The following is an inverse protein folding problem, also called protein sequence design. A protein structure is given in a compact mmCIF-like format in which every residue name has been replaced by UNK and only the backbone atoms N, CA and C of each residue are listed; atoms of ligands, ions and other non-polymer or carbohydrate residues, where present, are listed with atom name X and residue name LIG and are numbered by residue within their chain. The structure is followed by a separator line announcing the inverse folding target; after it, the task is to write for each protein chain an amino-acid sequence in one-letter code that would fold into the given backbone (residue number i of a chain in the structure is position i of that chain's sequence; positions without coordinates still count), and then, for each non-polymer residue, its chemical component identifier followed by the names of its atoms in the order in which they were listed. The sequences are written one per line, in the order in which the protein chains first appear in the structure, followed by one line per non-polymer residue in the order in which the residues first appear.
data_IF_130888064211
#
_entry.id   IF_130888064211
#
_cell.length_a   1.000
_cell.length_b   1.000
_cell.length_c   1.000
_cell.angle_alpha   90.00
_cell.angle_beta   90.00
_cell.angle_gamma   90.00
#
_symmetry.space_group_name_H-M   'P 1'
#
loop_
_entity.id
_entity.type
_entity.pdbx_description
1 polymer ?
#
# COMPACT_ATOMS: atom_id res chain seq x y z
N UNK A 1 56.99 -5.96 14.23
CA UNK A 1 55.74 -5.88 14.73
C UNK A 1 54.53 -6.21 13.41
N UNK A 2 54.50 -7.48 13.81
CA UNK A 2 52.78 -7.31 13.03
C UNK A 2 51.68 -7.27 13.41
N UNK A 3 51.12 -6.17 12.76
CA UNK A 3 49.83 -6.01 13.64
C UNK A 3 48.64 -7.02 13.01
N UNK A 4 48.06 -8.30 13.86
CA UNK A 4 46.93 -9.14 13.74
C UNK A 4 45.37 -8.18 13.71
N UNK A 5 45.23 -8.50 12.41
CA UNK A 5 43.85 -7.61 12.32
C UNK A 5 42.80 -9.02 12.74
N UNK A 6 42.52 -8.64 14.09
CA UNK A 6 41.50 -9.15 14.72
C UNK A 6 40.11 -9.08 13.89
N UNK A 7 39.20 -10.10 13.28
CA UNK A 7 38.38 -10.10 12.46
C UNK A 7 37.09 -10.11 13.48
N UNK A 8 36.44 -8.15 13.01
CA UNK A 8 35.30 -8.10 13.95
C UNK A 8 34.11 -9.19 13.97
N UNK A 9 33.38 -9.49 15.12
CA UNK A 9 32.65 -10.27 15.01
C UNK A 9 31.30 -10.02 13.95
N UNK A 10 30.93 -11.07 12.97
CA UNK A 10 30.03 -10.86 12.28
C UNK A 10 28.74 -10.80 12.99
N UNK A 11 28.10 -9.33 12.94
CA UNK A 11 26.72 -9.21 13.34
C UNK A 11 25.58 -10.27 13.22
N UNK A 12 25.72 -11.42 13.56
CA UNK A 12 24.12 -12.35 13.38
C UNK A 12 22.97 -11.59 13.55
N UNK A 13 22.58 -11.83 12.78
CA UNK A 13 21.10 -10.92 12.74
C UNK A 13 20.14 -11.93 14.03
N UNK A 14 19.92 -10.81 15.82
CA UNK A 14 19.24 -12.00 16.16
C UNK A 14 18.24 -13.50 15.50
N UNK A 15 17.95 -14.29 15.61
CA UNK A 15 17.31 -15.12 15.52
C UNK A 15 16.08 -14.70 15.78
N UNK A 16 15.29 -14.17 17.12
CA UNK A 16 14.66 -13.86 17.17
C UNK A 16 13.92 -12.44 16.33
N UNK A 17 14.48 -11.40 15.71
CA UNK A 17 14.39 -10.75 14.69
C UNK A 17 13.62 -11.42 13.31
N UNK A 18 14.58 -12.46 13.30
CA UNK A 18 13.75 -12.98 12.02
C UNK A 18 12.15 -14.09 12.16
N UNK A 19 12.41 -14.46 13.23
CA UNK A 19 11.57 -15.37 13.48
C UNK A 19 10.40 -14.27 13.90
N UNK A 20 10.05 -12.88 14.43
CA UNK A 20 9.23 -11.73 14.48
C UNK A 20 8.36 -11.13 13.40
N UNK A 21 9.47 -11.23 12.15
CA UNK A 21 9.12 -10.79 10.61
C UNK A 21 8.62 -12.18 10.03
N UNK A 22 8.81 -13.24 10.30
CA UNK A 22 8.13 -14.69 9.74
C UNK A 22 6.79 -14.20 10.04
N UNK A 23 6.67 -14.53 11.53
CA UNK A 23 5.56 -14.68 11.92
C UNK A 23 4.52 -13.51 11.99
N UNK A 24 5.14 -12.47 11.10
CA UNK A 24 4.03 -10.57 11.07
C UNK A 24 3.93 -11.19 9.73
N UNK A 25 4.74 -11.67 8.56
CA UNK A 25 4.46 -12.22 7.39
C UNK A 25 3.52 -13.10 7.28
N UNK A 26 3.55 -14.41 7.97
CA UNK A 26 2.47 -15.14 8.24
C UNK A 26 0.88 -14.92 8.53
N UNK A 27 0.91 -13.98 10.31
CA UNK A 27 -0.08 -13.00 10.03
C UNK A 27 -0.94 -12.35 9.40
N UNK A 28 0.15 -11.46 8.89
CA UNK A 28 -0.48 -10.80 7.22
C UNK A 28 -1.13 -11.47 6.34
N UNK A 29 -0.85 -12.75 5.64
CA UNK A 29 -1.06 -13.93 4.83
C UNK A 29 -2.12 -14.41 5.42
N UNK A 30 -2.50 -14.65 6.63
CA UNK A 30 -3.68 -14.62 7.28
C UNK A 30 -5.09 -14.33 7.18
N UNK A 31 -4.33 -12.90 7.79
CA UNK A 31 -5.59 -11.82 7.70
C UNK A 31 -5.76 -12.21 6.10
N UNK A 32 -5.22 -12.20 5.21
CA UNK A 32 -5.44 -11.40 3.98
C UNK A 32 -6.39 -12.83 3.47
N UNK A 33 -6.20 -13.82 3.84
CA UNK A 33 -6.64 -15.22 3.24
C UNK A 33 -8.03 -15.31 3.85
N UNK A 34 -8.00 -14.78 5.37
CA UNK A 34 -9.53 -15.20 6.05
C UNK A 34 -10.41 -14.02 6.64
N UNK A 35 -9.53 -12.12 5.85
CA UNK A 35 -10.34 -11.51 6.67
C UNK A 35 -11.76 -10.89 5.80
N UNK A 36 -11.69 -11.58 4.76
CA UNK A 36 -13.38 -11.17 4.09
C UNK A 36 -14.16 -11.73 4.51
N UNK A 37 -13.38 -13.43 4.92
CA UNK A 37 -14.60 -14.23 5.47
C UNK A 37 -15.29 -13.89 7.17
N UNK A 38 -14.06 -13.21 7.43
CA UNK A 38 -14.12 -13.02 9.04
C UNK A 38 -15.52 -11.83 9.13
N UNK A 39 -15.15 -10.36 7.80
CA UNK A 39 -15.90 -9.54 8.28
C UNK A 39 -17.41 -10.18 7.82
N UNK A 40 -17.50 -11.17 6.65
CA UNK A 40 -19.10 -11.34 6.16
C UNK A 40 -19.32 -12.75 7.15
N UNK A 41 -18.96 -13.11 8.07
CA UNK A 41 -19.51 -13.82 9.35
C UNK A 41 -20.50 -13.51 10.08
N UNK A 42 -21.66 -13.99 9.84
CA UNK A 42 -23.52 -13.75 10.73
C UNK A 42 -24.01 -13.02 9.81
N UNK A 43 -23.37 -12.22 8.74
CA UNK A 43 -24.55 -11.27 7.95
C UNK A 43 -25.34 -11.43 7.16
N UNK A 44 -25.07 -13.12 6.76
CA UNK A 44 -26.60 -13.24 5.54
C UNK A 44 -25.92 -13.17 4.10
N UNK A 45 -24.70 -12.69 3.97
CA UNK A 45 -24.49 -12.10 2.35
C UNK A 45 -23.93 -13.07 1.64
N UNK A 46 -23.89 -13.23 0.10
CA UNK A 46 -23.19 -14.14 -0.49
C UNK A 46 -21.72 -14.25 -0.48
N UNK A 47 -21.72 -15.60 0.17
CA UNK A 47 -19.71 -15.80 -0.19
C UNK A 47 -19.33 -15.73 -1.53
N UNK A 48 -18.08 -14.60 -1.25
CA UNK A 48 -17.73 -14.11 -2.56
C UNK A 48 -16.74 -15.83 -3.02
N UNK A 49 -16.51 -16.13 -4.19
CA UNK A 49 -15.67 -17.36 -4.31
C UNK A 49 -14.45 -16.95 -4.17
N UNK A 50 -13.50 -17.53 -3.41
CA UNK A 50 -12.12 -17.38 -3.92
C UNK A 50 -11.51 -15.76 -3.28
N UNK A 51 -12.37 -15.15 -2.28
CA UNK A 51 -12.14 -13.81 -1.66
C UNK A 51 -10.82 -14.22 -0.56
N UNK A 52 -10.56 -14.98 0.11
CA UNK A 52 -9.08 -15.15 0.64
C UNK A 52 -8.06 -14.81 -0.03
N UNK A 53 -7.84 -15.43 -1.15
CA UNK A 53 -6.57 -15.57 -2.71
C UNK A 53 -7.04 -13.99 -3.11
N UNK A 54 -8.51 -13.45 -3.74
CA UNK A 54 -8.84 -12.15 -4.34
C UNK A 54 -7.42 -11.09 -3.64
N UNK A 55 -8.09 -11.27 -2.08
CA UNK A 55 -7.61 -9.96 -0.87
C UNK A 55 -6.13 -10.02 -0.74
N UNK A 56 -5.42 -11.40 -0.74
CA UNK A 56 -3.93 -11.76 -0.90
C UNK A 56 -3.41 -11.24 -1.80
N UNK A 57 -3.57 -11.53 -3.16
CA UNK A 57 -3.33 -10.69 -3.99
C UNK A 57 -3.40 -9.37 -4.98
N UNK A 58 -4.51 -9.16 -4.25
CA UNK A 58 -4.95 -7.36 -4.04
C UNK A 58 -3.80 -6.49 -3.02
N UNK A 59 -3.68 -7.59 -1.83
CA UNK A 59 -2.95 -7.03 -1.30
C UNK A 59 -1.41 -6.66 -1.54
N UNK A 60 -1.32 -7.61 -2.45
CA UNK A 60 0.17 -7.72 -3.36
C UNK A 60 0.56 -6.67 -4.12
N UNK A 61 -0.56 -6.04 -5.03
CA UNK A 61 -0.63 -5.42 -6.02
C UNK A 61 -0.53 -3.98 -5.30
N UNK A 62 -1.28 -3.75 -4.08
CA UNK A 62 -1.42 -2.13 -3.99
C UNK A 62 -0.03 -2.01 -2.81
N UNK A 63 0.54 -3.52 -2.43
CA UNK A 63 1.81 -3.10 -1.65
C UNK A 63 2.81 -2.51 -2.86
N UNK A 64 2.70 -3.24 -3.90
CA UNK A 64 3.88 -3.25 -5.14
C UNK A 64 3.73 -1.86 -5.74
N UNK A 65 2.37 -1.62 -5.52
CA UNK A 65 2.41 0.24 -5.99
C UNK A 65 3.04 1.03 -5.37
N UNK A 66 2.21 1.02 -4.06
CA UNK A 66 2.67 1.83 -2.72
C UNK A 66 4.45 1.88 -2.60
N UNK A 67 5.24 0.56 -2.99
CA UNK A 67 7.23 0.80 -3.04
C UNK A 67 7.42 1.23 -3.92
N UNK A 68 7.27 0.86 -5.00
CA UNK A 68 7.29 1.77 -6.41
C UNK A 68 7.24 3.39 -6.28
N UNK A 69 5.65 3.46 -6.18
CA UNK A 69 5.47 4.59 -5.95
C UNK A 69 6.24 5.96 -5.28
N UNK A 70 6.35 5.46 -3.82
CA UNK A 70 6.93 5.78 -2.52
C UNK A 70 8.44 6.10 -3.13
N UNK A 71 8.43 4.84 -3.61
CA UNK A 71 10.24 4.83 -3.67
C UNK A 71 10.73 6.29 -5.09
N UNK A 72 9.85 6.55 -6.12
CA UNK A 72 9.47 7.58 -6.95
C UNK A 72 9.66 9.19 -6.05
N UNK A 73 8.73 9.11 -5.15
CA UNK A 73 8.52 10.23 -4.21
C UNK A 73 9.56 10.97 -3.61
N UNK A 74 9.95 9.55 -2.34
CA UNK A 74 11.07 9.54 -1.73
C UNK A 74 12.32 10.08 -2.18
N UNK A 75 12.68 9.52 -3.39
CA UNK A 75 14.02 9.87 -4.03
C UNK A 75 13.63 11.48 -4.79
N UNK A 76 12.75 11.84 -5.44
CA UNK A 76 12.66 13.15 -5.97
C UNK A 76 12.52 14.20 -4.32
N UNK A 77 12.14 13.68 -3.10
CA UNK A 77 12.54 14.68 -2.01
C UNK A 77 13.71 14.70 -1.19
N UNK A 78 14.38 13.37 -1.13
CA UNK A 78 16.03 13.41 -1.41
C UNK A 78 16.83 14.16 -2.21
N UNK A 79 16.66 14.16 -2.95
CA UNK A 79 17.26 14.74 -4.04
C UNK A 79 17.00 16.20 -3.96
N UNK A 80 16.35 17.08 -3.72
CA UNK A 80 16.18 19.16 -3.06
C UNK A 80 16.96 18.85 -2.25
N UNK A 81 17.73 17.75 -1.21
CA UNK A 81 18.21 17.94 0.03
C UNK A 81 19.63 18.85 0.14
N UNK A 82 19.98 19.69 0.74
CA UNK A 82 22.01 20.33 0.50
C UNK A 82 22.52 18.79 1.66
N UNK A 83 23.34 19.20 1.48
CA UNK A 83 24.44 18.06 2.11
C UNK A 83 24.20 16.53 2.50
N UNK A 84 23.28 16.16 1.44
CA UNK A 84 22.74 14.36 1.37
C UNK A 84 23.86 13.46 1.26
N UNK A 85 23.95 12.55 1.93
CA UNK A 85 25.14 11.62 1.70
C UNK A 85 25.18 10.89 0.26
N UNK A 86 25.74 10.64 -0.63
CA UNK A 86 25.24 10.34 -1.49
C UNK A 86 24.90 8.85 -2.03
N UNK A 87 24.85 8.14 -0.69
CA UNK A 87 24.38 6.87 -1.22
C UNK A 87 22.92 6.27 -1.01
N UNK A 88 22.54 5.74 -1.43
CA UNK A 88 20.83 5.48 -1.59
C UNK A 88 20.61 3.60 -1.23
N UNK A 89 19.51 3.66 -0.60
CA UNK A 89 19.35 2.18 -0.54
C UNK A 89 19.05 1.30 -1.52
N UNK A 90 19.59 -0.16 -1.51
CA UNK A 90 18.82 -0.99 -2.93
C UNK A 90 17.43 -0.57 -3.32
N UNK A 91 17.46 -0.64 -4.52
CA UNK A 91 16.29 -0.58 -5.70
C UNK A 91 14.98 -1.91 -4.92
N UNK A 92 14.13 -1.26 -4.63
CA UNK A 92 13.19 -2.26 -4.54
C UNK A 92 12.01 -2.46 -5.55
N UNK A 93 12.10 -1.25 -6.35
CA UNK A 93 11.32 -0.78 -7.38
C UNK A 93 10.65 -1.68 -8.13
N UNK A 94 11.75 -2.58 -8.93
CA UNK A 94 11.61 -3.51 -10.11
C UNK A 94 11.10 -4.61 -9.75
N UNK A 95 11.41 -4.98 -8.36
CA UNK A 95 11.18 -6.34 -7.80
C UNK A 95 9.70 -6.32 -7.20
N UNK A 96 9.31 -4.87 -6.81
CA UNK A 96 7.80 -4.93 -6.39
C UNK A 96 7.35 -4.72 -7.47
N UNK A 97 7.51 -3.96 -8.64
CA UNK A 97 6.74 -3.80 -10.16
C UNK A 97 6.61 -5.20 -10.29
N UNK A 98 7.03 -6.16 -10.39
CA UNK A 98 6.85 -7.79 -10.95
C UNK A 98 6.43 -7.83 -10.06
N UNK A 99 5.98 -7.99 -8.93
CA UNK A 99 4.93 -8.45 -7.70
C UNK A 99 4.00 -7.99 -7.96
N UNK A 100 3.76 -6.59 -8.44
CA UNK A 100 2.70 -6.35 -9.19
C UNK A 100 2.16 -6.66 -10.04
N UNK A 101 2.65 -6.85 -11.33
CA UNK A 101 2.59 -7.57 -12.44
C UNK A 101 2.08 -9.20 -12.25
N UNK A 102 2.41 -10.10 -11.27
CA UNK A 102 2.40 -11.40 -11.13
C UNK A 102 1.12 -11.38 -10.30
N UNK A 103 0.68 -10.36 -9.24
CA UNK A 103 -0.57 -10.32 -8.80
C UNK A 103 -1.75 -9.97 -9.73
N UNK A 104 -1.21 -8.89 -10.44
CA UNK A 104 -2.45 -8.90 -11.25
C UNK A 104 -2.91 -10.46 -12.55
N UNK A 105 -1.83 -10.62 -12.78
CA UNK A 105 -1.74 -11.84 -13.68
C UNK A 105 -2.82 -12.89 -12.94
N UNK A 106 -2.39 -12.93 -11.79
CA UNK A 106 -2.97 -14.50 -10.70
C UNK A 106 -4.62 -13.60 -10.33
N UNK A 107 -4.70 -12.57 -10.60
CA UNK A 107 -6.02 -11.98 -10.71
C UNK A 107 -6.89 -12.60 -11.56
N UNK A 108 -6.01 -12.40 -13.05
CA UNK A 108 -6.52 -12.98 -14.54
C UNK A 108 -7.02 -14.27 -14.14
N UNK A 109 -6.14 -14.78 -13.84
CA UNK A 109 -6.08 -16.42 -13.55
C UNK A 109 -7.49 -17.10 -12.69
N UNK A 110 -7.53 -16.21 -11.19
CA UNK A 110 -8.81 -16.19 -10.59
C UNK A 110 -10.16 -15.87 -11.40
N UNK A 111 -9.90 -14.66 -11.84
CA UNK A 111 -11.08 -14.06 -12.43
C UNK A 111 -11.46 -15.78 -13.75
N UNK A 112 -10.83 -16.25 -14.34
CA UNK A 112 -10.87 -16.97 -15.56
C UNK A 112 -11.54 -18.52 -14.56
N UNK A 113 -10.71 -18.95 -13.65
CA UNK A 113 -11.53 -20.15 -13.04
C UNK A 113 -12.75 -19.90 -12.26
N UNK A 114 -12.92 -18.67 -11.75
CA UNK A 114 -14.24 -18.36 -10.97
C UNK A 114 -15.29 -18.23 -12.08
N UNK A 115 -15.15 -17.56 -13.42
CA UNK A 115 -16.41 -17.39 -14.13
C UNK A 115 -16.15 -18.83 -14.87
N UNK A 116 -15.57 -19.79 -14.96
CA UNK A 116 -15.36 -20.96 -16.22
C UNK A 116 -15.30 -20.27 -17.42
N UNK A 117 -14.11 -19.31 -17.74
CA UNK A 117 -13.86 -18.57 -18.95
C UNK A 117 -12.35 -19.30 -19.34
N UNK A 118 -12.06 -19.21 -20.47
CA UNK A 118 -10.88 -19.65 -21.59
C UNK A 118 -10.26 -17.79 -20.97
N UNK A 119 -8.59 -18.16 -21.03
CA UNK A 119 -8.48 -17.18 -20.99
C UNK A 119 -8.21 -16.33 -21.96
N UNK A 120 -8.44 -16.07 -23.13
CA UNK A 120 -8.93 -15.38 -24.40
C UNK A 120 -10.13 -14.69 -24.39
N UNK A 121 -10.99 -15.51 -23.61
CA UNK A 121 -12.44 -14.88 -23.34
C UNK A 121 -12.35 -13.70 -22.39
N UNK A 122 -11.83 -14.33 -20.82
CA UNK A 122 -10.96 -13.46 -19.86
C UNK A 122 -10.74 -11.97 -20.45
N UNK A 123 -9.71 -11.77 -21.37
CA UNK A 123 -9.17 -10.51 -22.06
C UNK A 123 -10.31 -9.90 -22.57
N UNK A 124 -11.18 -10.93 -22.68
CA UNK A 124 -12.25 -10.16 -23.57
C UNK A 124 -13.77 -9.31 -22.88
N UNK A 125 -12.91 -9.66 -21.38
CA UNK A 125 -13.88 -9.36 -20.32
C UNK A 125 -13.70 -7.80 -20.13
N UNK A 126 -14.67 -6.27 -19.41
CA UNK A 126 -13.75 -5.79 -19.13
C UNK A 126 -13.34 -5.37 -17.97
N UNK A 127 -13.50 -6.34 -16.70
CA UNK A 127 -12.56 -6.79 -15.73
C UNK A 127 -11.03 -7.64 -16.32
N UNK A 128 -10.79 -8.94 -17.40
CA UNK A 128 -10.16 -9.03 -17.41
C UNK A 128 -9.17 -7.92 -18.10
N UNK A 129 -9.51 -7.32 -19.27
CA UNK A 129 -8.43 -6.14 -20.26
C UNK A 129 -8.09 -4.56 -18.83
N UNK A 130 -8.94 -4.82 -18.10
CA UNK A 130 -8.36 -3.77 -17.16
C UNK A 130 -7.43 -4.62 -16.39
N UNK A 131 -7.16 -5.76 -15.78
CA UNK A 131 -6.28 -6.36 -14.96
C UNK A 131 -5.03 -6.58 -16.32
N UNK A 132 -5.05 -7.21 -17.47
CA UNK A 132 -4.38 -7.13 -18.49
C UNK A 132 -3.30 -5.75 -18.62
N UNK A 133 -4.41 -4.79 -18.63
CA UNK A 133 -3.85 -3.01 -18.60
C UNK A 133 -2.68 -2.95 -16.96
N UNK A 134 -2.99 -3.30 -15.87
CA UNK A 134 -2.60 -3.32 -14.84
C UNK A 134 -1.25 -4.29 -14.69
N UNK A 135 -1.12 -5.51 -14.87
CA UNK A 135 -0.02 -6.28 -15.39
C UNK A 135 0.46 -5.38 -16.33
N UNK A 136 0.55 -5.57 -17.30
CA UNK A 136 1.64 -4.77 -18.16
C UNK A 136 1.83 -3.30 -17.75
N UNK A 137 1.33 -2.56 -17.43
CA UNK A 137 1.86 -1.33 -16.27
C UNK A 137 2.82 -1.42 -15.40
N UNK A 138 2.33 -2.57 -14.43
CA UNK A 138 3.92 -3.09 -13.74
C UNK A 138 4.86 -3.23 -14.15
N UNK A 139 4.93 -4.37 -15.62
CA UNK A 139 5.75 -4.93 -15.97
C UNK A 139 7.02 -4.08 -16.99
N UNK A 140 6.17 -3.09 -17.52
CA UNK A 140 6.80 -1.83 -18.18
C UNK A 140 7.78 -0.91 -16.65
N UNK A 141 6.45 -0.61 -15.76
CA UNK A 141 7.11 0.34 -14.91
C UNK A 141 8.54 -0.71 -13.89
N UNK A 142 8.42 -1.93 -14.19
CA UNK A 142 9.52 -2.45 -13.74
C UNK A 142 10.85 -2.52 -14.49
N UNK A 143 10.67 -2.47 -15.74
CA UNK A 143 11.46 -1.94 -17.11
C UNK A 143 11.86 -0.77 -16.71
N UNK A 144 11.21 0.22 -16.44
CA UNK A 144 11.84 1.52 -16.03
C UNK A 144 12.43 1.76 -14.98
N UNK A 145 12.32 0.94 -13.70
CA UNK A 145 12.81 0.85 -12.66
C UNK A 145 14.58 -0.01 -12.67
N UNK A 146 14.96 -0.51 -13.86
CA UNK A 146 15.73 -1.61 -14.09
C UNK A 146 16.29 -0.53 -14.96
N UNK A 147 16.02 0.04 -16.11
CA UNK A 147 16.79 1.53 -16.82
C UNK A 147 17.34 2.22 -15.97
N UNK A 148 18.59 3.35 -17.21
CA UNK A 148 18.74 4.38 -16.42
C UNK A 148 18.00 5.51 -16.11
N UNK A 149 16.96 5.42 -16.34
CA UNK A 149 16.16 6.38 -16.04
C UNK A 149 14.55 6.35 -15.39
N UNK A 150 14.70 5.70 -14.37
CA UNK A 150 13.73 5.03 -13.84
C UNK A 150 12.26 6.29 -13.46
N UNK A 151 12.48 7.35 -13.25
CA UNK A 151 11.56 8.74 -13.11
C UNK A 151 10.15 8.10 -14.66
N UNK A 152 10.94 7.53 -15.61
CA UNK A 152 9.98 7.11 -17.08
C UNK A 152 8.66 6.20 -16.08
N UNK A 153 8.85 5.68 -14.46
CA UNK A 153 7.69 4.85 -14.18
C UNK A 153 6.64 5.46 -13.65
N UNK A 154 6.77 6.77 -13.71
CA UNK A 154 5.63 7.48 -13.28
C UNK A 154 4.31 7.62 -13.80
N UNK A 155 4.59 7.07 -15.54
CA UNK A 155 3.12 7.21 -16.38
C UNK A 155 2.35 5.73 -16.63
N UNK A 156 3.61 4.92 -16.64
CA UNK A 156 3.01 3.32 -16.20
C UNK A 156 2.32 3.00 -14.95
N UNK A 157 2.59 3.71 -13.96
CA UNK A 157 2.30 3.03 -12.45
C UNK A 157 0.90 4.29 -12.68
N UNK A 158 0.70 5.62 -13.27
CA UNK A 158 -0.77 6.33 -13.10
C UNK A 158 -1.22 5.46 -14.40
N UNK A 159 -1.09 4.69 -15.40
CA UNK A 159 -1.99 3.65 -16.31
C UNK A 159 -2.64 2.53 -15.26
N UNK A 160 -1.52 2.09 -14.44
CA UNK A 160 -1.85 1.33 -13.22
C UNK A 160 -3.00 2.09 -12.27
N UNK A 161 -2.56 2.85 -11.57
CA UNK A 161 -3.55 3.76 -10.81
C UNK A 161 -5.49 3.70 -11.58
N UNK A 162 -5.35 4.41 -12.75
CA UNK A 162 -6.45 4.59 -13.83
C UNK A 162 -7.11 3.28 -13.88
N UNK A 163 -6.46 1.95 -14.05
CA UNK A 163 -7.14 0.81 -14.74
C UNK A 163 -7.56 0.16 -13.41
N UNK A 164 -7.31 0.50 -12.08
CA UNK A 164 -7.64 -0.05 -11.07
C UNK A 164 -8.86 1.01 -10.15
N UNK A 165 -8.99 2.27 -10.47
CA UNK A 165 -9.85 2.99 -10.74
C UNK A 165 -11.31 2.96 -11.36
N UNK A 166 -11.47 2.75 -12.32
CA UNK A 166 -12.11 1.95 -13.12
C UNK A 166 -12.29 0.68 -12.62
N UNK A 167 -11.59 -0.17 -13.00
CA UNK A 167 -11.81 -1.27 -12.64
C UNK A 167 -12.80 -1.77 -10.92
N UNK A 168 -12.27 -0.49 -10.18
CA UNK A 168 -12.87 -0.32 -8.66
C UNK A 168 -14.53 -0.11 -8.61
N UNK A 169 -14.76 0.76 -9.83
CA UNK A 169 -16.02 1.17 -10.04
C UNK A 169 -17.12 0.69 -11.21
N UNK A 170 -17.43 -0.58 -10.92
CA UNK A 170 -18.15 -1.54 -11.94
C UNK A 170 -20.13 -0.33 -12.20
N UNK A 171 -19.78 0.13 -11.28
CA UNK A 171 -21.64 0.30 -10.70
C UNK A 171 -22.20 1.26 -11.80
N UNK A 172 -23.76 1.29 -12.48
CA UNK A 172 -24.16 1.96 -12.94
C UNK A 172 -24.49 3.68 -12.21
N UNK A 173 -24.20 3.85 -11.20
CA UNK A 173 -24.60 5.29 -10.79
C UNK A 173 -23.49 6.05 -10.14
N UNK A 174 -22.81 7.13 -10.91
CA UNK A 174 -22.00 8.02 -10.73
C UNK A 174 -20.54 7.27 -10.88
N UNK A 175 -20.13 6.18 -11.70
CA UNK A 175 -18.91 5.24 -11.89
C UNK A 175 -18.18 6.23 -11.84
N UNK A 176 -18.12 7.39 -13.28
CA UNK A 176 -16.48 8.65 -13.00
C UNK A 176 -16.43 9.45 -11.80
N UNK A 177 -16.95 9.86 -10.60
CA UNK A 177 -16.94 10.38 -9.79
C UNK A 177 -16.35 9.33 -8.47
N UNK A 178 -16.52 7.55 -8.77
CA UNK A 178 -16.12 7.11 -8.05
C UNK A 178 -14.60 6.57 -8.38
N UNK A 179 -14.21 6.71 -9.84
CA UNK A 179 -12.77 5.95 -10.40
C UNK A 179 -11.87 7.09 -9.91
N UNK A 180 -12.45 8.83 -10.02
CA UNK A 180 -12.36 9.97 -9.83
C UNK A 180 -11.17 9.90 -8.54
N UNK A 181 -12.53 10.05 -7.61
CA UNK A 181 -12.05 9.50 -6.01
C UNK A 181 -11.29 8.46 -5.43
N UNK A 182 -11.39 7.00 -6.44
CA UNK A 182 -10.38 5.96 -5.98
C UNK A 182 -9.21 6.34 -6.65
N UNK A 183 -8.79 6.75 -7.77
CA UNK A 183 -7.36 7.96 -8.33
C UNK A 183 -6.84 8.48 -6.92
N UNK A 184 -7.37 9.71 -6.89
CA UNK A 184 -6.86 10.08 -6.00
C UNK A 184 -6.90 9.55 -4.14
N UNK A 185 -7.21 8.89 -3.89
CA UNK A 185 -7.63 8.04 -2.65
C UNK A 185 -6.06 7.20 -3.05
N UNK A 186 -5.83 6.02 -4.18
CA UNK A 186 -4.90 4.83 -3.98
C UNK A 186 -3.63 5.65 -4.63
N UNK A 187 -3.39 6.47 -5.16
CA UNK A 187 -2.20 8.01 -5.08
C UNK A 187 -1.86 8.14 -3.75
N UNK A 188 -2.96 8.73 -3.32
CA UNK A 188 -2.74 9.54 -1.65
C UNK A 188 -1.78 8.11 -1.08
N UNK A 189 -2.60 7.41 -0.47
CA UNK A 189 -2.18 5.81 0.23
C UNK A 189 -0.99 5.39 -0.05
N UNK A 190 -0.82 4.99 -1.25
CA UNK A 190 0.48 4.58 -2.38
C UNK A 190 1.93 5.85 -1.85
N UNK A 191 1.41 6.78 -1.96
CA UNK A 191 2.19 7.77 -1.66
C UNK A 191 2.97 7.97 -0.33
N UNK A 192 1.68 7.95 0.79
CA UNK A 192 2.25 7.65 2.33
C UNK A 192 2.47 6.66 2.69
N UNK A 193 1.90 5.35 2.37
CA UNK A 193 3.02 4.28 2.71
C UNK A 193 4.49 3.98 2.35
N UNK A 194 4.00 3.83 0.99
CA UNK A 194 5.55 3.83 0.11
C UNK A 194 6.65 4.71 0.47
N UNK A 195 6.08 6.33 0.77
CA UNK A 195 7.06 7.25 0.91
C UNK A 195 7.35 6.89 2.53
N UNK A 196 7.05 6.26 2.92
CA UNK A 196 7.11 6.50 4.54
C UNK A 196 8.22 5.27 4.93
N UNK A 197 7.99 4.14 3.91
CA UNK A 197 8.77 3.10 3.81
C UNK A 197 10.23 3.38 3.05
N UNK A 198 10.17 3.92 2.09
CA UNK A 198 11.44 4.30 1.91
C UNK A 198 12.46 5.83 2.64
N UNK A 199 11.73 6.78 2.84
CA UNK A 199 12.17 7.14 3.58
C UNK A 199 12.96 6.74 4.93
N UNK A 200 12.37 5.74 5.66
CA UNK A 200 12.43 4.85 6.46
C UNK A 200 13.99 4.24 6.45
N UNK A 201 14.21 3.85 4.77
CA UNK A 201 15.29 2.74 5.02
C UNK A 201 16.22 3.69 4.12
N UNK A 202 16.24 4.83 3.74
CA UNK A 202 17.03 5.94 3.22
C UNK A 202 17.64 6.39 5.14
N UNK A 203 16.94 6.83 5.99
CA UNK A 203 17.37 7.15 7.28
C UNK A 203 18.10 6.29 7.85
N UNK A 204 17.55 4.79 7.60
CA UNK A 204 18.64 3.94 8.19
C UNK A 204 20.07 4.04 7.66
N UNK A 205 19.87 4.04 6.19
CA UNK A 205 21.47 4.07 5.64
C UNK A 205 22.45 5.48 5.98
N UNK A 206 21.38 6.64 6.65
CA UNK A 206 22.58 7.78 6.70
C UNK A 206 21.98 8.16 8.24
N UNK A 207 22.05 7.03 8.84
CA UNK A 207 21.98 6.79 10.46
C UNK A 207 23.75 7.71 10.75
N UNK A 208 24.65 7.13 10.61
CA UNK A 208 25.83 7.83 10.93
C UNK A 208 26.41 8.74 9.95
N UNK A 209 26.51 8.86 8.61
CA UNK A 209 27.01 9.71 7.63
C UNK A 209 26.10 10.95 7.21
N UNK A 210 25.00 10.91 7.77
CA UNK A 210 24.60 12.88 7.51
C UNK A 210 22.93 12.33 8.29
N UNK A 211 23.38 12.42 10.04
CA UNK A 211 21.91 12.22 10.74
C UNK A 211 20.91 13.73 10.56
N UNK A 212 21.69 14.58 10.24
CA UNK A 212 20.45 16.04 9.78
C UNK A 212 19.46 15.86 8.57
N UNK A 213 21.04 15.18 7.38
CA UNK A 213 19.45 15.13 6.32
C UNK A 213 18.50 14.40 6.27
N UNK A 214 18.91 12.87 7.29
CA UNK A 214 18.07 12.16 7.75
C UNK A 214 16.59 12.95 8.19
N UNK A 215 16.79 13.93 9.25
CA UNK A 215 16.12 14.16 9.82
C UNK A 215 15.11 14.89 8.88
N UNK A 216 15.87 15.93 8.66
CA UNK A 216 15.28 16.96 7.25
C UNK A 216 14.60 16.20 6.04
N UNK A 217 14.94 15.02 5.53
CA UNK A 217 14.19 14.27 4.74
C UNK A 217 12.64 13.86 5.58
N UNK A 218 12.65 13.10 6.67
CA UNK A 218 11.48 13.12 7.32
C UNK A 218 10.52 13.85 7.79
N UNK A 219 11.19 15.40 7.84
CA UNK A 219 10.90 16.40 8.17
C UNK A 219 9.74 16.88 6.74
N UNK A 220 10.44 16.73 5.67
CA UNK A 220 9.71 16.99 4.06
C UNK A 220 8.54 16.21 3.99
N UNK A 221 8.92 14.91 4.23
CA UNK A 221 7.79 14.46 4.03
C UNK A 221 6.72 13.97 5.29
N UNK A 222 6.70 14.23 6.30
CA UNK A 222 5.84 14.91 7.27
C UNK A 222 4.97 15.89 6.84
N UNK A 223 5.57 17.15 5.85
CA UNK A 223 4.40 17.87 5.07
C UNK A 223 3.57 17.33 4.00
N UNK A 224 4.57 16.84 3.41
CA UNK A 224 3.73 16.22 2.46
C UNK A 224 2.87 15.01 2.75
N UNK A 225 2.85 14.15 3.90
CA UNK A 225 2.18 13.06 4.79
C UNK A 225 0.83 13.93 5.11
N UNK A 226 1.16 15.30 5.13
CA UNK A 226 0.05 16.29 6.03
C UNK A 226 -1.22 16.31 4.77
N UNK A 227 -1.09 16.75 3.58
CA UNK A 227 -1.72 16.93 2.44
C UNK A 227 -2.17 15.41 2.07
N UNK A 228 -1.47 14.22 2.29
CA UNK A 228 -1.92 12.85 1.94
C UNK A 228 -3.11 12.56 2.82
N UNK A 229 -2.76 12.91 3.69
CA UNK A 229 -4.25 12.26 4.86
C UNK A 229 -5.24 12.81 4.69
N UNK A 230 -4.93 14.52 4.29
CA UNK A 230 -6.59 15.47 4.21
C UNK A 230 -7.16 14.80 2.81
N UNK A 231 -6.33 14.41 1.82
CA UNK A 231 -6.70 13.84 0.51
C UNK A 231 -7.20 12.23 0.84
N UNK A 232 -7.03 11.95 1.81
CA UNK A 232 -7.79 10.18 2.03
C UNK A 232 -8.54 10.29 2.72
N UNK A 233 -8.78 11.57 3.63
CA UNK A 233 -10.19 11.45 4.37
C UNK A 233 -11.02 12.52 3.44
N UNK A 234 -10.84 13.17 2.88
CA UNK A 234 -11.75 13.74 1.84
C UNK A 234 -12.74 12.38 1.19
N UNK A 235 -11.51 12.04 0.26
CA UNK A 235 -11.80 11.11 -0.91
C UNK A 235 -12.17 9.67 0.20
N UNK A 236 -12.41 9.34 1.09
CA UNK A 236 -12.79 8.33 1.50
C UNK A 236 -13.64 8.42 2.48
N UNK A 237 -14.13 9.67 3.18
CA UNK A 237 -15.54 10.01 3.50
C UNK A 237 -16.39 10.39 2.49
N UNK A 238 -16.18 11.00 1.09
CA UNK A 238 -17.08 11.31 0.27
C UNK A 238 -17.35 9.70 -0.53
N UNK A 239 -16.64 8.67 -0.48
CA UNK A 239 -16.53 7.18 -0.89
C UNK A 239 -17.77 6.54 -0.03
N UNK A 240 -17.14 6.18 1.21
CA UNK A 240 -18.10 6.13 2.32
C UNK A 240 -20.00 6.26 2.07
N UNK A 241 -19.88 7.87 2.21
CA UNK A 241 -21.23 8.09 1.59
C UNK A 241 -22.04 7.52 0.58
N UNK A 242 -21.22 7.63 -0.70
CA UNK A 242 -21.56 7.20 -1.87
C UNK A 242 -21.97 5.62 -1.83
N UNK A 243 -21.47 4.97 -0.70
CA UNK A 243 -21.30 3.32 -0.60
C UNK A 243 -22.08 2.86 0.23
N UNK A 244 -22.37 3.39 1.29
CA UNK A 244 -22.61 2.91 2.47
C UNK A 244 -23.81 3.18 3.28
N UNK A 245 -25.48 2.83 2.93
CA UNK A 245 -26.26 3.44 3.86
C UNK A 245 -26.25 3.13 5.08
N UNK A 246 -26.59 3.89 6.24
CA UNK A 246 -26.37 4.28 7.84
C UNK A 246 -26.89 3.07 8.06
N UNK A 247 -28.13 2.37 7.61
CA UNK A 247 -28.86 1.43 8.32
C UNK A 247 -28.40 -0.14 8.10
N UNK A 248 -27.51 -0.07 7.37
CA UNK A 248 -26.81 -0.96 6.91
C UNK A 248 -25.14 -1.75 7.61
N UNK A 249 -24.05 0.06 8.07
CA UNK A 249 -23.29 -0.03 8.84
C UNK A 249 -22.78 -0.86 9.96
N UNK A 250 -23.63 -1.81 10.60
CA UNK A 250 -23.50 -2.80 11.72
C UNK A 250 -23.11 -3.96 11.02
N UNK A 251 -24.28 -4.33 10.24
CA UNK A 251 -24.86 -5.72 9.77
C UNK A 251 -24.11 -6.18 8.25
N UNK A 252 -23.97 -5.20 7.71
CA UNK A 252 -22.86 -5.95 6.30
C UNK A 252 -21.33 -5.88 6.22
N UNK A 253 -20.86 -6.87 5.88
CA UNK A 253 -19.46 -6.88 6.15
C UNK A 253 -19.13 -5.91 5.33
N UNK A 254 -19.51 -5.16 4.55
CA UNK A 254 -18.67 -3.94 3.85
C UNK A 254 -18.36 -2.92 4.98
N UNK A 255 -19.81 -3.12 5.91
CA UNK A 255 -19.45 -1.81 7.21
C UNK A 255 -18.35 -2.10 8.00
N UNK A 256 -18.80 -3.31 8.19
CA UNK A 256 -17.89 -4.17 9.79
C UNK A 256 -16.36 -3.77 9.03
N UNK A 257 -15.88 -4.02 7.77
CA UNK A 257 -14.86 -3.85 7.40
C UNK A 257 -14.09 -2.31 7.17
N UNK A 258 -15.09 -1.48 6.89
CA UNK A 258 -14.80 -0.22 6.94
C UNK A 258 -14.81 0.64 8.51
N UNK A 259 -15.42 -0.19 9.63
CA UNK A 259 -15.06 0.42 10.90
C UNK A 259 -13.91 0.32 11.18
N UNK A 260 -13.61 -0.90 10.78
CA UNK A 260 -12.17 -1.42 11.15
C UNK A 260 -11.59 -0.50 10.71
N UNK A 261 -11.02 -0.17 8.72
CA UNK A 261 -10.03 0.45 8.56
C UNK A 261 -10.33 1.64 8.97
N UNK A 262 -11.39 2.63 9.49
CA UNK A 262 -11.59 3.67 10.31
C UNK A 262 -10.94 3.96 11.37
N UNK A 263 -11.14 3.05 12.52
CA UNK A 263 -10.24 2.82 13.81
C UNK A 263 -8.44 2.07 13.40
N UNK A 264 -8.58 1.47 12.55
CA UNK A 264 -6.65 1.79 11.89
C UNK A 264 -6.17 3.05 11.97
N UNK A 265 -7.30 3.46 10.30
CA UNK A 265 -7.08 5.47 10.27
C UNK A 265 -6.82 6.15 11.28
N UNK A 266 -7.62 5.98 12.26
CA UNK A 266 -7.74 6.62 13.51
C UNK A 266 -6.45 6.52 14.52
N UNK A 267 -5.99 5.28 14.72
CA UNK A 267 -4.43 4.84 15.33
C UNK A 267 -3.87 5.42 14.53
N UNK A 268 -3.32 5.27 13.15
CA UNK A 268 -2.37 5.80 12.00
C UNK A 268 -2.17 7.06 12.08
N UNK A 269 -3.41 8.27 12.44
CA UNK A 269 -3.15 9.83 12.67
C UNK A 269 -2.58 10.08 13.70
N UNK A 270 -2.96 9.62 15.23
CA UNK A 270 -2.62 9.26 16.30
C UNK A 270 -0.92 9.11 16.73
N UNK A 271 -0.45 7.35 15.78
CA UNK A 271 0.88 7.88 15.82
C UNK A 271 1.82 8.76 14.51
N UNK A 272 0.92 8.84 13.59
CA UNK A 272 1.50 10.42 12.93
C UNK A 272 1.42 11.60 13.63
N UNK A 273 0.82 12.20 13.90
CA UNK A 273 0.72 13.18 15.41
C UNK A 273 1.99 13.45 16.21
N UNK A 274 1.98 11.92 16.82
CA UNK A 274 3.02 11.53 17.80
C UNK A 274 4.19 11.84 16.90
N UNK A 275 4.70 11.07 16.02
CA UNK A 275 6.01 10.90 15.30
C UNK A 275 6.62 12.27 14.90
N UNK A 276 5.20 13.56 14.63
CA UNK A 276 5.54 14.84 14.19
C UNK A 276 6.09 15.60 15.27
N UNK A 277 5.00 15.77 16.20
CA UNK A 277 5.93 16.35 17.71
C UNK A 277 6.88 15.62 18.32
N UNK A 278 6.95 14.52 18.23
CA UNK A 278 8.57 13.98 18.37
C UNK A 278 10.04 14.68 18.02
N UNK A 279 9.45 14.77 16.55
CA UNK A 279 10.54 15.36 15.27
C UNK A 279 10.48 17.07 15.57
N UNK A 280 9.62 17.42 16.33
CA UNK A 280 9.84 18.82 16.54
C UNK A 280 10.47 19.07 18.28
N UNK A 281 9.91 18.14 18.92
CA UNK A 281 10.48 18.14 20.22
C UNK A 281 12.15 17.58 20.75
N UNK A 282 12.30 16.74 19.68
CA UNK A 282 13.73 15.71 20.50
C UNK A 282 14.56 15.86 18.80
N UNK A 283 15.75 16.24 19.37
CA UNK A 283 16.99 16.37 18.35
C UNK A 283 17.48 15.10 17.72
N UNK A 284 17.36 13.98 18.47
CA UNK A 284 17.79 12.61 18.24
C UNK A 284 16.91 11.70 16.67
N UNK A 285 17.41 11.62 15.69
CA UNK A 285 16.74 11.38 14.26
C UNK A 285 16.47 9.76 14.59
N UNK A 286 16.83 8.88 15.93
CA UNK A 286 16.54 7.79 16.16
C UNK A 286 15.09 7.79 16.84
N UNK A 287 14.96 8.67 17.62
CA UNK A 287 13.05 8.20 18.36
C UNK A 287 12.28 8.78 17.71
N UNK A 288 12.40 9.50 16.66
CA UNK A 288 11.59 9.73 15.29
C UNK A 288 11.18 8.88 14.48
N UNK A 289 12.24 7.97 14.47
CA UNK A 289 12.41 7.14 13.16
C UNK A 289 11.69 5.42 14.09
N UNK A 290 11.68 5.39 15.47
CA UNK A 290 11.40 4.13 16.23
C UNK A 290 9.85 4.52 15.84
N UNK A 291 9.60 5.67 16.12
CA UNK A 291 7.35 6.24 16.29
C UNK A 291 7.26 5.53 14.81
N UNK A 292 7.90 6.98 13.87
CA UNK A 292 7.41 6.20 12.08
C UNK A 292 7.64 4.92 11.85
N UNK A 293 8.52 4.12 12.46
CA UNK A 293 8.08 2.64 12.18
C UNK A 293 6.70 1.91 12.56
N UNK A 294 6.36 2.79 13.57
CA UNK A 294 4.37 1.88 14.08
C UNK A 294 3.69 2.33 13.33
N UNK A 295 3.85 3.75 12.73
CA UNK A 295 3.21 4.14 11.72
C UNK A 295 2.90 3.09 10.55
N UNK A 296 4.20 3.41 9.69
CA UNK A 296 4.37 2.25 8.67
C UNK A 296 3.46 1.10 9.51
N UNK A 297 3.76 0.31 9.85
CA UNK A 297 3.23 -1.02 10.33
C UNK A 297 1.83 -0.64 10.52
N UNK A 298 1.15 0.17 11.05
CA UNK A 298 0.00 0.18 11.08
C UNK A 298 -0.60 0.42 9.68
N UNK A 299 0.00 1.41 8.67
CA UNK A 299 -0.35 1.46 7.07
C UNK A 299 -0.22 0.36 6.24
N UNK A 300 0.55 -0.49 7.03
CA UNK A 300 0.46 -1.49 6.32
C UNK A 300 -1.10 -2.87 6.40
N UNK A 301 -1.32 -2.40 7.55
CA UNK A 301 -2.84 -2.83 8.01
C UNK A 301 -3.57 -2.29 7.37
N UNK A 302 -3.59 -1.37 7.07
CA UNK A 302 -4.39 -0.35 6.65
C UNK A 302 -4.69 -0.59 5.27
N UNK A 303 -3.25 -0.84 4.32
CA UNK A 303 -4.00 -1.35 3.06
C UNK A 303 -3.84 -2.67 3.01
N UNK A 304 -4.00 -3.87 4.15
CA UNK A 304 -4.36 -4.96 3.93
C UNK A 304 -6.19 -4.53 4.37
N UNK A 305 -6.23 -4.12 5.00
CA UNK A 305 -7.85 -4.24 5.17
C UNK A 305 -8.43 -3.69 3.87
N UNK A 306 -7.93 -2.46 3.06
CA UNK A 306 -8.57 -2.04 1.90
C UNK A 306 -8.56 -3.05 1.01
N UNK A 307 -7.30 -3.93 0.76
CA UNK A 307 -7.80 -4.99 -0.11
C UNK A 307 -9.13 -6.11 0.43
N UNK A 308 -9.42 -6.49 1.34
CA UNK A 308 -10.31 -6.84 1.58
C UNK A 308 -11.73 -6.09 1.53
N UNK A 309 -11.92 -4.60 2.00
CA UNK A 309 -12.55 -3.93 1.54
C UNK A 309 -13.30 -3.87 -0.24
N UNK A 310 -11.99 -4.28 -0.71
CA UNK A 310 -12.08 -4.35 -2.32
C UNK A 310 -12.70 -5.91 -3.00
N UNK A 311 -12.84 -6.46 -1.82
CA UNK A 311 -13.36 -8.17 -2.56
C UNK A 311 -14.95 -8.40 -1.65
N UNK A 312 -14.94 -7.64 -0.67
CA UNK A 312 -16.24 -8.00 -0.03
C UNK A 312 -17.23 -7.30 -0.78
N UNK A 313 -18.52 -7.71 -0.92
CA UNK A 313 -19.65 -6.97 -1.85
C UNK A 313 -19.84 -5.34 -1.68
N UNK A 314 -20.68 -4.51 -2.16
CA UNK A 314 -21.00 -3.33 -2.13
C UNK A 314 -22.36 -3.53 -1.64
N UNK A 315 -22.66 -2.52 -0.03
CA UNK A 315 -23.90 -2.90 0.55
C UNK A 315 -25.11 -2.12 -0.34
N UNK A 316 -25.00 -1.27 -1.18
CA UNK A 316 -25.85 -0.78 -1.93
C UNK A 316 -27.09 -1.08 -2.86
N UNK A 317 -26.84 -2.29 -3.07
CA UNK A 317 -27.65 -3.36 -3.43
C UNK A 317 -28.77 -4.28 -2.40
N UNK A 318 -28.50 -4.00 -0.96
CA UNK A 318 -29.02 -4.02 0.03
C UNK A 318 -29.83 -2.83 0.64
N UNK A 319 -30.15 -1.99 0.81
CA UNK A 319 -31.11 -0.85 0.91
C UNK A 319 -31.72 -0.81 -0.29
N UNK A 320 -31.83 -1.28 -1.12
CA UNK A 320 -33.00 -1.49 -2.39
C UNK A 320 -34.07 -2.51 -2.28
N UNK A 321 -33.80 -2.94 -0.90
CA UNK A 321 -35.06 -4.28 -0.58
C UNK A 321 -36.17 -3.35 0.44
#
# INVERSE_FOLDING_TARGET
MLHSRVPAPARRRSAAAVLVRAGACLLAVAAALLGATAVARGTGELRIPAAGTATLLRTVLFGALAVHLGGLAATALARSLPDRPETAPRGWAAAASVAGALAAAGQILRLARVSDLGLVETYGTREGGLLLLTANGFALAACCAASSRPALAAAPLALVVGAEALRAHPEAYSPAVGAALTVVHLTAASLWCGGLLQVLRTMRLWRRTGPGAARALLGRYARLAGWLFVALAVTGTFSALRRLPPDVVLTSAYGRALLVKMVLMAVVSVLALGARRRLAADPDPAVARRRARRELVALGAVVLVSAVLTVVPDPHWLSTR
#
